data_IF_096241554428
#
_entry.id   IF_096241554428
#
_cell.length_a   1.000
_cell.length_b   1.000
_cell.length_c   1.000
_cell.angle_alpha   90.00
_cell.angle_beta   90.00
_cell.angle_gamma   90.00
#
_symmetry.space_group_name_H-M   'P 1'
#
loop_
_entity.id
_entity.type
_entity.pdbx_description
1 polymer ?
#
# COMPACT_ATOMS: atom_id res chain seq x y z
N UNK A 1 -18.69 42.52 -43.46
CA UNK A 1 -18.99 43.26 -42.31
C UNK A 1 -19.54 42.40 -40.98
N UNK A 2 -18.88 42.60 -39.66
CA UNK A 2 -19.09 41.83 -38.69
C UNK A 2 -20.97 41.25 -38.85
N UNK A 3 -22.02 41.86 -39.29
CA UNK A 3 -22.88 41.65 -39.48
C UNK A 3 -22.81 40.50 -40.29
N UNK A 4 -22.49 40.68 -41.69
CA UNK A 4 -22.30 38.93 -42.45
C UNK A 4 -21.99 38.05 -41.60
N UNK A 5 -20.78 38.03 -40.85
CA UNK A 5 -20.39 36.59 -40.07
C UNK A 5 -21.41 36.51 -39.13
N UNK A 6 -22.39 37.42 -38.34
CA UNK A 6 -23.38 37.21 -37.43
C UNK A 6 -24.32 35.98 -38.16
N UNK A 7 -24.67 36.52 -39.25
CA UNK A 7 -25.61 35.88 -39.84
C UNK A 7 -25.61 34.97 -40.76
N UNK A 8 -24.14 34.62 -41.13
CA UNK A 8 -23.34 33.23 -41.66
C UNK A 8 -23.36 32.16 -40.18
N UNK A 9 -23.02 33.27 -38.91
CA UNK A 9 -23.09 32.21 -37.49
C UNK A 9 -24.57 31.68 -36.93
N UNK A 10 -25.34 31.74 -37.43
CA UNK A 10 -27.03 32.23 -36.82
C UNK A 10 -27.55 31.10 -37.49
N UNK A 11 -27.07 31.20 -39.21
CA UNK A 11 -27.99 30.47 -40.09
C UNK A 11 -27.07 28.90 -39.73
N UNK A 12 -26.03 28.77 -39.24
CA UNK A 12 -25.93 27.18 -38.23
C UNK A 12 -26.72 26.15 -37.54
N UNK A 13 -27.44 27.62 -36.93
CA UNK A 13 -28.63 26.89 -35.72
C UNK A 13 -29.78 26.34 -36.69
N UNK A 14 -30.54 25.05 -36.16
CA UNK A 14 -32.09 24.99 -36.98
C UNK A 14 -32.86 26.57 -36.45
N UNK A 15 -32.50 26.82 -35.80
CA UNK A 15 -33.49 28.18 -35.46
C UNK A 15 -32.09 29.51 -34.88
N UNK A 16 -32.45 30.20 -36.43
CA UNK A 16 -31.54 31.56 -36.14
C UNK A 16 -31.70 32.35 -35.00
N UNK A 17 -32.64 32.76 -34.65
CA UNK A 17 -32.91 33.51 -33.65
C UNK A 17 -32.44 33.06 -31.97
N UNK A 18 -32.23 31.98 -31.92
CA UNK A 18 -31.44 31.65 -30.90
C UNK A 18 -29.66 31.63 -30.60
N UNK A 19 -29.29 31.64 -31.80
CA UNK A 19 -28.22 32.28 -31.91
C UNK A 19 -27.15 33.19 -30.58
N UNK A 20 -27.64 34.19 -30.56
CA UNK A 20 -27.38 35.57 -29.33
C UNK A 20 -27.19 34.25 -27.89
N UNK A 21 -28.11 33.58 -27.67
CA UNK A 21 -28.31 32.58 -26.40
C UNK A 21 -27.64 31.43 -26.33
N UNK A 22 -27.49 30.82 -27.68
CA UNK A 22 -26.77 29.57 -27.68
C UNK A 22 -25.03 29.80 -27.89
N UNK A 23 -24.62 30.93 -28.52
CA UNK A 23 -23.37 31.58 -28.17
C UNK A 23 -23.04 31.94 -27.19
N UNK A 24 -23.77 32.43 -26.45
CA UNK A 24 -23.62 32.75 -24.88
C UNK A 24 -23.12 32.03 -23.90
N UNK A 25 -24.41 30.67 -24.36
CA UNK A 25 -24.13 29.61 -23.45
C UNK A 25 -22.20 29.06 -23.79
N UNK A 26 -22.29 28.54 -24.81
CA UNK A 26 -21.70 27.74 -25.31
C UNK A 26 -19.89 28.76 -24.79
N UNK A 27 -20.04 29.91 -24.86
CA UNK A 27 -18.45 30.43 -24.61
C UNK A 27 -18.67 30.62 -22.53
N UNK A 28 -19.97 30.25 -22.40
CA UNK A 28 -20.11 30.42 -20.81
C UNK A 28 -19.24 28.95 -20.49
N UNK A 29 -19.80 27.93 -20.91
CA UNK A 29 -19.47 26.52 -20.93
C UNK A 29 -18.30 26.39 -21.20
N UNK A 30 -17.68 26.72 -22.24
CA UNK A 30 -16.59 26.46 -22.14
C UNK A 30 -14.99 27.62 -21.41
N UNK A 31 -15.91 28.65 -21.04
CA UNK A 31 -14.50 29.10 -20.03
C UNK A 31 -14.95 28.72 -18.69
N UNK A 32 -16.16 28.19 -17.83
CA UNK A 32 -16.22 27.29 -16.76
C UNK A 32 -15.25 26.50 -16.96
N UNK A 33 -15.18 25.27 -18.25
CA UNK A 33 -14.31 24.21 -18.45
C UNK A 33 -12.43 24.42 -18.23
N UNK A 34 -12.35 25.54 -18.74
CA UNK A 34 -11.22 26.17 -18.92
C UNK A 34 -10.38 26.42 -17.50
N UNK A 35 -11.79 27.31 -16.97
CA UNK A 35 -11.55 27.39 -15.16
C UNK A 35 -11.15 26.31 -14.74
N UNK A 36 -12.20 25.40 -14.31
CA UNK A 36 -11.86 24.15 -13.36
C UNK A 36 -10.12 23.39 -14.12
N UNK A 37 -10.10 23.14 -15.20
CA UNK A 37 -8.79 23.14 -15.90
C UNK A 37 -7.73 23.73 -15.25
N UNK A 38 -7.97 25.04 -14.84
CA UNK A 38 -7.01 26.18 -14.45
C UNK A 38 -6.54 25.38 -13.14
N UNK A 39 -7.76 25.41 -12.61
CA UNK A 39 -8.03 25.45 -10.50
C UNK A 39 -7.31 24.16 -10.27
N UNK A 40 -7.39 23.23 -11.67
CA UNK A 40 -6.96 21.59 -11.16
C UNK A 40 -5.87 21.34 -10.86
N UNK A 41 -4.87 22.15 -12.93
CA UNK A 41 -3.73 22.24 -12.90
C UNK A 41 -2.97 23.16 -11.15
N UNK A 42 -3.50 24.10 -10.81
CA UNK A 42 -3.11 24.91 -9.49
C UNK A 42 -2.55 24.25 -8.66
N UNK A 43 -3.60 23.30 -8.52
CA UNK A 43 -3.86 22.03 -7.40
C UNK A 43 -3.11 21.45 -7.19
N UNK A 44 -2.49 20.44 -8.61
CA UNK A 44 -1.40 19.51 -8.61
C UNK A 44 -0.14 20.46 -8.48
N UNK A 45 0.29 21.76 -8.97
CA UNK A 45 1.15 22.11 -8.75
C UNK A 45 1.56 22.37 -7.24
N UNK A 46 0.81 22.47 -6.79
CA UNK A 46 0.60 23.10 -5.07
C UNK A 46 1.07 21.46 -4.06
N UNK A 47 0.32 20.69 -4.58
CA UNK A 47 0.50 19.62 -4.28
C UNK A 47 1.93 18.95 -4.21
N UNK A 48 2.00 19.06 -5.44
CA UNK A 48 3.63 18.44 -5.74
C UNK A 48 4.85 19.53 -5.39
N UNK A 49 4.81 20.52 -4.89
CA UNK A 49 5.50 21.41 -4.22
C UNK A 49 5.41 20.96 -2.65
N UNK A 50 4.33 21.06 -2.50
CA UNK A 50 4.31 20.72 -1.13
C UNK A 50 4.83 18.83 -0.13
N UNK A 51 4.92 18.46 -1.09
CA UNK A 51 5.56 16.79 -1.02
C UNK A 51 7.03 16.86 -1.19
N UNK A 52 7.61 17.96 -2.01
CA UNK A 52 8.81 17.86 -2.09
C UNK A 52 9.47 18.58 -0.65
N UNK A 53 8.74 19.81 -0.69
CA UNK A 53 8.91 20.22 1.05
C UNK A 53 9.09 19.15 2.07
N UNK A 54 7.68 18.70 2.08
CA UNK A 54 7.79 17.18 2.89
C UNK A 54 8.85 16.35 2.73
N UNK A 55 9.27 15.71 1.57
CA UNK A 55 11.07 14.92 1.70
C UNK A 55 12.42 16.01 1.88
N UNK A 56 11.96 17.17 1.46
CA UNK A 56 13.18 17.71 2.22
C UNK A 56 13.15 17.57 3.25
N UNK A 57 12.33 18.08 4.28
CA UNK A 57 12.26 18.15 6.47
C UNK A 57 12.38 16.79 6.62
N UNK A 58 11.58 15.50 5.76
CA UNK A 58 12.19 14.13 6.21
C UNK A 58 13.73 13.69 6.05
N UNK A 59 14.21 14.18 4.57
CA UNK A 59 15.36 14.25 4.82
C UNK A 59 16.58 15.04 6.29
N UNK A 60 16.00 16.40 5.95
CA UNK A 60 16.67 16.91 7.04
C UNK A 60 16.69 16.39 8.41
N UNK A 61 15.58 15.97 8.80
CA UNK A 61 15.16 15.43 9.85
C UNK A 61 15.55 13.46 9.72
N UNK A 62 16.18 13.35 8.99
CA UNK A 62 16.73 11.95 8.89
C UNK A 62 18.43 12.48 8.95
N UNK A 63 19.02 13.33 9.01
CA UNK A 63 19.98 13.67 8.66
C UNK A 63 20.78 14.30 10.51
N UNK A 64 19.42 14.40 11.33
CA UNK A 64 19.59 14.51 12.51
C UNK A 64 19.07 13.82 13.31
N UNK A 65 18.63 12.45 13.00
CA UNK A 65 18.16 11.31 13.92
C UNK A 65 18.64 9.91 13.11
N UNK A 66 19.20 9.93 11.66
CA UNK A 66 19.82 8.82 11.59
C UNK A 66 21.08 8.77 12.30
N UNK A 67 21.66 10.03 12.32
CA UNK A 67 22.79 10.60 13.06
C UNK A 67 22.88 9.93 14.48
N UNK A 68 21.86 10.22 15.28
CA UNK A 68 21.12 9.88 16.31
C UNK A 68 20.68 8.69 17.02
N UNK A 69 20.42 7.38 16.04
CA UNK A 69 20.37 5.88 15.69
C UNK A 69 21.91 5.07 15.40
N UNK A 70 22.51 5.76 14.71
CA UNK A 70 24.16 5.07 13.91
C UNK A 70 24.71 5.79 15.24
N UNK A 71 25.03 6.55 16.19
CA UNK A 71 25.62 7.32 16.91
C UNK A 71 25.69 6.33 18.26
N UNK A 72 24.46 5.70 18.29
CA UNK A 72 24.91 4.44 18.82
C UNK A 72 25.39 3.51 18.82
N UNK A 73 26.42 3.40 19.20
CA UNK A 73 27.68 2.37 18.79
C UNK A 73 27.44 1.20 18.96
N UNK A 74 27.47 0.44 17.85
CA UNK A 74 26.54 -1.22 17.93
C UNK A 74 26.96 -1.53 19.25
N UNK A 75 28.36 -1.41 19.99
CA UNK A 75 28.45 -1.80 21.24
C UNK A 75 27.60 -1.64 22.46
N UNK A 76 26.87 -0.39 22.53
CA UNK A 76 26.09 0.18 23.42
C UNK A 76 24.71 -0.42 23.17
N UNK A 77 24.41 -0.67 22.16
CA UNK A 77 22.81 -1.33 21.28
C UNK A 77 23.36 -3.08 21.82
N UNK A 78 24.55 -3.59 21.82
CA UNK A 78 25.11 -5.15 22.22
C UNK A 78 24.64 -5.14 23.86
N UNK A 79 25.52 -4.15 24.29
CA UNK A 79 25.20 -4.22 25.94
C UNK A 79 23.87 -4.10 26.18
N UNK A 80 22.91 -2.65 25.62
CA UNK A 80 21.33 -2.63 26.05
C UNK A 80 20.77 -3.67 25.90
N UNK A 81 20.72 -4.31 24.64
CA UNK A 81 20.46 -5.58 23.97
C UNK A 81 20.53 -7.24 25.45
N UNK A 82 21.82 -7.37 25.76
CA UNK A 82 22.13 -8.14 26.93
C UNK A 82 21.41 -7.89 28.25
N UNK A 83 20.98 -6.60 28.58
CA UNK A 83 20.36 -6.10 29.98
C UNK A 83 19.06 -6.00 29.77
N UNK A 84 18.35 -6.07 28.70
CA UNK A 84 16.99 -6.19 28.16
C UNK A 84 17.03 -7.67 27.99
N UNK A 85 17.55 -8.82 27.36
CA UNK A 85 17.70 -10.12 27.63
C UNK A 85 17.32 -10.61 28.98
N UNK A 86 18.61 -10.03 29.59
CA UNK A 86 18.19 -10.60 31.61
C UNK A 86 17.65 -10.35 31.80
N UNK A 87 17.11 -9.18 31.56
CA UNK A 87 15.61 -8.92 32.56
C UNK A 87 14.59 -9.45 32.30
N UNK A 88 14.19 -10.21 30.74
CA UNK A 88 13.32 -11.01 30.63
C UNK A 88 13.59 -12.09 31.07
N UNK A 89 14.54 -12.71 30.90
CA UNK A 89 15.23 -14.46 31.33
C UNK A 89 14.83 -14.14 33.17
N UNK A 90 15.02 -13.32 33.67
CA UNK A 90 14.52 -13.30 35.16
C UNK A 90 13.14 -13.23 35.17
N UNK A 91 12.23 -12.38 34.27
CA UNK A 91 11.08 -12.59 34.51
C UNK A 91 10.53 -10.90 35.24
N UNK A 92 9.51 -10.45 34.88
CA UNK A 92 9.05 -9.66 35.73
C UNK A 92 8.06 -10.00 36.30
N UNK A 93 7.43 -9.16 37.48
CA UNK A 93 6.00 -9.78 38.01
C UNK A 93 5.11 -8.28 37.74
N UNK A 94 4.41 -8.62 36.64
CA UNK A 94 3.21 -7.60 36.31
C UNK A 94 2.32 -7.51 37.47
N UNK A 95 2.06 -6.02 37.49
CA UNK A 95 1.02 -5.42 38.65
C UNK A 95 -0.33 -5.92 38.79
N UNK A 96 -0.63 -6.46 39.55
CA UNK A 96 -2.11 -7.99 39.26
C UNK A 96 -3.32 -6.40 38.85
N UNK A 97 -3.74 -5.84 37.45
CA UNK A 97 -4.69 -5.10 37.59
C UNK A 97 -5.37 -5.62 38.02
N UNK A 98 -6.06 -5.28 38.83
CA UNK A 98 -7.57 -4.95 39.22
C UNK A 98 -8.91 -4.90 38.20
N UNK A 99 -9.40 -5.67 37.71
CA UNK A 99 -10.30 -5.72 36.42
C UNK A 99 -10.05 -4.57 36.15
N UNK A 100 -9.88 -3.71 35.53
CA UNK A 100 -9.71 -2.53 34.08
C UNK A 100 -10.67 -3.38 33.52
N UNK A 101 -12.24 -3.05 33.56
CA UNK A 101 -12.96 -3.51 32.13
C UNK A 101 -12.99 -2.98 31.03
N UNK A 102 -11.79 -3.07 30.35
CA UNK A 102 -11.91 -2.98 29.05
C UNK A 102 -13.16 -3.69 28.62
N UNK A 103 -13.45 -2.76 27.85
CA UNK A 103 -14.78 -2.85 27.13
C UNK A 103 -13.83 -3.88 26.24
N UNK A 104 -14.11 -5.16 25.38
CA UNK A 104 -13.46 -5.28 23.81
C UNK A 104 -14.56 -4.70 23.43
N UNK A 105 -14.18 -4.02 22.73
CA UNK A 105 -14.54 -3.82 21.21
C UNK A 105 -15.50 -4.92 20.72
N UNK A 106 -16.57 -5.08 19.86
CA UNK A 106 -17.00 -5.82 19.51
C UNK A 106 -16.67 -6.16 18.37
N UNK A 107 -15.73 -7.03 17.99
CA UNK A 107 -15.10 -7.83 16.99
C UNK A 107 -15.63 -8.99 17.28
N UNK A 108 -17.00 -9.73 16.39
CA UNK A 108 -17.05 -10.68 16.93
C UNK A 108 -16.23 -11.76 15.93
N UNK A 109 -16.27 -12.67 16.52
CA UNK A 109 -14.68 -14.08 16.01
C UNK A 109 -14.91 -14.28 14.26
N UNK A 110 -14.22 -13.48 14.21
CA UNK A 110 -13.71 -13.96 12.71
C UNK A 110 -12.08 -14.69 13.23
N UNK A 111 -11.84 -15.44 12.50
CA UNK A 111 -10.52 -15.98 12.11
C UNK A 111 -9.56 -15.42 11.84
N UNK A 112 -8.20 -14.80 12.42
CA UNK A 112 -7.77 -14.05 11.32
C UNK A 112 -7.24 -14.94 10.39
N UNK A 113 -7.07 -14.14 9.16
CA UNK A 113 -6.71 -14.69 7.96
C UNK A 113 -5.61 -16.08 7.60
N UNK A 114 -4.78 -15.75 8.90
CA UNK A 114 -3.56 -17.16 8.88
C UNK A 114 -4.35 -18.18 10.08
N UNK A 115 -5.18 -17.52 10.75
CA UNK A 115 -5.76 -18.83 11.55
C UNK A 115 -6.99 -19.83 10.36
N UNK A 116 -7.32 -18.99 9.63
CA UNK A 116 -8.82 -19.21 8.45
C UNK A 116 -7.84 -20.58 7.82
N UNK A 117 -6.15 -19.80 7.15
CA UNK A 117 -5.57 -20.51 5.96
C UNK A 117 -5.01 -21.72 6.74
N UNK A 118 -4.32 -21.65 8.08
CA UNK A 118 -3.94 -23.08 8.87
C UNK A 118 -5.35 -23.61 9.10
N UNK A 119 -6.37 -23.31 9.11
CA UNK A 119 -7.96 -24.36 9.44
C UNK A 119 -8.00 -25.68 8.14
N UNK A 120 -7.88 -23.97 7.23
CA UNK A 120 -7.99 -24.91 5.95
C UNK A 120 -6.78 -25.64 5.83
N UNK A 121 -5.89 -25.60 5.61
CA UNK A 121 -4.81 -26.69 5.43
C UNK A 121 -4.84 -27.89 5.95
N UNK A 122 -4.95 -27.90 7.26
CA UNK A 122 -5.53 -28.86 8.60
C UNK A 122 -6.66 -30.00 8.11
N UNK A 123 -7.66 -29.12 8.01
CA UNK A 123 -8.64 -29.73 7.31
C UNK A 123 -8.76 -30.19 5.75
N UNK A 124 -7.58 -30.05 5.37
CA UNK A 124 -7.21 -29.87 3.65
C UNK A 124 -8.52 -29.64 2.89
N UNK A 125 -9.42 -28.55 3.00
CA UNK A 125 -10.24 -27.92 2.26
C UNK A 125 -9.23 -27.21 0.97
N UNK A 126 -8.70 -27.67 0.16
CA UNK A 126 -8.07 -27.44 -0.96
C UNK A 126 -8.29 -28.91 -2.01
N UNK A 127 -8.18 -28.12 -3.26
CA UNK A 127 -8.59 -28.58 -4.27
C UNK A 127 -6.75 -28.64 -5.32
N UNK A 128 -6.36 -29.89 -5.51
CA UNK A 128 -5.17 -29.97 -6.05
C UNK A 128 -5.55 -30.72 -7.31
N UNK A 129 -5.36 -29.50 -8.60
CA UNK A 129 -5.01 -30.22 -10.01
C UNK A 129 -3.88 -31.40 -10.02
N UNK A 130 -4.38 -32.50 -10.40
CA UNK A 130 -3.55 -33.52 -10.76
C UNK A 130 -2.67 -33.34 -11.66
N UNK A 131 -1.64 -33.11 -11.65
CA UNK A 131 -0.67 -32.83 -12.96
C UNK A 131 -0.03 -34.21 -13.51
N UNK A 132 -0.49 -34.80 -14.44
CA UNK A 132 -0.23 -35.89 -15.19
C UNK A 132 1.26 -35.59 -16.03
N UNK A 133 2.18 -36.56 -16.05
CA UNK A 133 3.03 -36.38 -17.11
C UNK A 133 3.41 -37.77 -17.57
N UNK A 134 3.14 -37.85 -18.97
CA UNK A 134 2.99 -38.40 -20.16
C UNK A 134 2.04 -40.06 -19.71
N UNK A 135 0.71 -39.24 -19.23
CA UNK A 135 -0.51 -40.09 -18.90
C UNK A 135 -0.66 -40.85 -18.41
N UNK A 136 0.59 -41.20 -17.20
CA UNK A 136 0.29 -41.57 -16.11
C UNK A 136 0.41 -40.92 -14.47
N UNK A 137 -0.23 -41.14 -13.39
CA UNK A 137 0.62 -40.48 -12.33
C UNK A 137 2.15 -40.77 -12.05
N UNK A 138 2.68 -39.80 -11.97
CA UNK A 138 4.37 -40.31 -11.49
C UNK A 138 4.48 -41.19 -10.41
N UNK A 139 4.78 -42.34 -10.10
CA UNK A 139 5.33 -42.87 -9.11
C UNK A 139 5.41 -41.95 -8.00
N UNK A 140 5.28 -42.03 -6.99
CA UNK A 140 5.69 -41.20 -6.01
C UNK A 140 7.02 -41.40 -5.74
N UNK A 141 7.55 -39.78 -5.63
CA UNK A 141 8.63 -39.54 -5.58
C UNK A 141 9.35 -40.11 -4.78
N UNK A 142 10.44 -41.38 -4.87
CA UNK A 142 11.35 -41.93 -3.68
C UNK A 142 11.90 -41.54 -2.58
N UNK A 143 12.01 -39.24 -2.53
CA UNK A 143 12.13 -38.80 -1.65
C UNK A 143 11.21 -37.52 -1.92
N UNK A 144 11.05 -37.60 -0.45
CA UNK A 144 9.79 -36.40 -0.40
C UNK A 144 10.20 -34.75 -1.02
N UNK A 145 9.61 -33.84 -0.98
CA UNK A 145 10.23 -32.51 -1.64
C UNK A 145 10.98 -32.08 -0.23
N UNK A 146 10.26 -32.27 0.79
CA UNK A 146 10.70 -31.87 1.85
C UNK A 146 12.40 -32.26 1.94
N UNK A 147 13.02 -33.60 1.58
CA UNK A 147 13.74 -33.88 1.86
C UNK A 147 14.99 -33.37 0.95
N UNK A 148 14.08 -32.99 -0.77
CA UNK A 148 14.66 -32.67 -1.73
C UNK A 148 15.68 -31.20 -1.56
N UNK A 149 14.65 -30.43 -0.79
CA UNK A 149 15.04 -28.75 -0.05
C UNK A 149 16.25 -29.25 0.90
N UNK A 150 15.58 -30.09 1.60
CA UNK A 150 17.18 -30.27 2.90
C UNK A 150 18.21 -30.53 2.33
N UNK A 151 18.27 -31.60 1.55
CA UNK A 151 19.81 -32.14 0.82
C UNK A 151 20.37 -30.56 -0.29
N UNK A 152 19.60 -29.91 -0.19
CA UNK A 152 20.41 -28.68 -1.22
C UNK A 152 20.64 -27.86 -0.47
N UNK A 153 19.88 -27.89 0.79
CA UNK A 153 20.01 -26.78 1.71
C UNK A 153 21.60 -27.11 2.76
N UNK A 154 21.80 -28.55 2.80
CA UNK A 154 22.79 -29.03 3.45
C UNK A 154 24.28 -29.51 2.60
N UNK A 155 23.93 -29.13 1.11
CA UNK A 155 24.90 -29.69 0.02
C UNK A 155 25.38 -28.14 -0.23
N UNK A 156 25.85 -26.76 0.38
CA UNK A 156 26.08 -25.18 0.06
C UNK A 156 26.86 -25.59 1.52
N UNK A 157 27.80 -25.21 1.22
CA UNK A 157 29.39 -24.75 2.17
C UNK A 157 28.68 -24.21 3.19
N UNK A 158 29.23 -23.98 3.94
CA UNK A 158 29.41 -22.97 5.44
C UNK A 158 29.47 -21.59 4.64
N UNK A 159 28.90 -20.41 4.63
CA UNK A 159 29.14 -19.40 5.03
C UNK A 159 29.91 -18.24 5.82
N UNK A 160 31.48 -18.85 5.03
CA UNK A 160 32.45 -17.91 5.79
C UNK A 160 32.40 -16.44 6.53
#
# INVERSE_FOLDING_TARGET
SYRDVMKLCAAHLPTQSDAPNHYQAVCRALFAETMELYTFLAKIKSARENLKKMQEMDKKGNEDSSTDLDELQTADWAQFWVQVMRDLRNGVKLKKVQERQYNPLPIEYQLTPYEMLMDDIRSKRYTLRKVMVNGGIPPRLKKSAHEIILDFIRSRPPLN
#
